data_IF_642867314486
#
_entry.id   IF_642867314486
#
_cell.length_a   1.000
_cell.length_b   1.000
_cell.length_c   1.000
_cell.angle_alpha   90.00
_cell.angle_beta   90.00
_cell.angle_gamma   90.00
#
_symmetry.space_group_name_H-M   'P 1'
#
loop_
_entity.id
_entity.type
_entity.pdbx_description
1 polymer ?
#
# COMPACT_ATOMS: atom_id res chain seq x y z
N UNK A 1 23.11 -0.90 -7.77
CA UNK A 1 22.07 -0.07 -7.59
C UNK A 1 21.62 0.33 -9.31
N UNK A 2 22.53 1.07 -10.33
CA UNK A 2 22.27 1.34 -11.77
C UNK A 2 21.74 -0.23 -12.09
N UNK A 3 23.15 -1.13 -12.07
CA UNK A 3 23.14 -2.27 -12.87
C UNK A 3 21.53 -2.96 -12.62
N UNK A 4 21.50 -3.27 -11.71
CA UNK A 4 19.92 -3.71 -10.58
C UNK A 4 18.58 -3.28 -10.78
N UNK A 5 18.76 -2.15 -10.74
CA UNK A 5 17.23 -1.78 -10.81
C UNK A 5 16.65 -1.77 -12.43
N UNK A 6 17.75 -1.54 -13.45
CA UNK A 6 17.86 -1.59 -15.04
C UNK A 6 17.85 -3.19 -15.61
N UNK A 7 17.36 -4.18 -14.57
CA UNK A 7 17.30 -5.15 -14.72
C UNK A 7 15.46 -5.41 -15.42
N UNK A 8 15.01 -6.30 -16.46
CA UNK A 8 13.51 -5.78 -17.33
C UNK A 8 12.99 -6.39 -15.87
N UNK A 9 13.28 -7.35 -15.14
CA UNK A 9 11.95 -7.78 -13.84
C UNK A 9 11.51 -6.58 -12.85
N UNK A 10 12.90 -6.48 -12.37
CA UNK A 10 13.06 -5.32 -11.27
C UNK A 10 12.57 -4.02 -11.75
N UNK A 11 12.78 -3.65 -13.07
CA UNK A 11 11.87 -2.19 -13.82
C UNK A 11 10.87 -2.17 -14.24
N UNK A 12 10.13 -3.56 -14.42
CA UNK A 12 8.57 -3.70 -14.33
C UNK A 12 8.09 -4.14 -13.03
N UNK A 13 8.57 -4.67 -12.17
CA UNK A 13 7.97 -4.42 -10.53
C UNK A 13 8.09 -3.11 -10.38
N UNK A 14 9.03 -1.71 -10.43
CA UNK A 14 8.91 -0.82 -9.90
C UNK A 14 7.99 -0.20 -10.49
N UNK A 15 8.00 0.24 -12.19
CA UNK A 15 7.02 0.95 -12.92
C UNK A 15 5.49 0.45 -12.28
N UNK A 16 5.23 -0.81 -12.09
CA UNK A 16 4.13 -1.54 -11.70
C UNK A 16 3.38 -0.56 -10.56
N UNK A 17 4.34 -0.98 -9.14
CA UNK A 17 3.84 -1.26 -7.96
C UNK A 17 4.63 -0.30 -7.12
N UNK A 18 5.32 0.43 -7.63
CA UNK A 18 6.57 1.78 -6.77
C UNK A 18 5.95 3.22 -7.41
N UNK A 19 4.74 3.40 -8.05
CA UNK A 19 4.55 4.84 -8.77
C UNK A 19 3.36 4.80 -8.13
N UNK A 20 2.59 6.23 -7.60
CA UNK A 20 1.71 6.42 -7.07
C UNK A 20 1.19 8.01 -7.88
N UNK A 21 0.00 8.40 -8.48
CA UNK A 21 -0.91 9.63 -8.65
C UNK A 21 -1.79 10.03 -8.01
N UNK A 22 -1.43 11.40 -7.08
CA UNK A 22 -2.21 11.74 -6.11
C UNK A 22 -2.62 12.90 -6.86
N UNK A 23 -4.67 12.74 -6.53
CA UNK A 23 -4.84 14.12 -7.24
C UNK A 23 -5.25 15.36 -6.28
N UNK A 24 -4.71 16.44 -6.48
CA UNK A 24 -4.88 17.25 -5.47
C UNK A 24 -5.63 18.79 -6.25
N UNK A 25 -7.22 18.99 -5.35
CA UNK A 25 -7.91 19.74 -5.67
C UNK A 25 -7.88 21.51 -5.32
N UNK A 26 -7.64 22.64 -6.56
CA UNK A 26 -7.06 23.63 -5.48
C UNK A 26 -8.66 24.66 -6.04
N UNK A 27 -9.35 25.03 -5.38
CA UNK A 27 -10.23 25.76 -5.68
C UNK A 27 -9.75 26.83 -5.55
N UNK A 28 -9.49 28.10 -6.53
CA UNK A 28 -9.38 29.56 -6.45
C UNK A 28 -10.57 30.06 -6.08
N UNK A 29 -10.38 30.91 -4.76
CA UNK A 29 -11.05 30.91 -3.61
C UNK A 29 -11.65 33.26 -4.28
N UNK A 30 -11.24 33.41 -5.40
CA UNK A 30 -11.66 34.02 -6.25
C UNK A 30 -12.42 34.49 -7.68
N UNK A 31 -12.24 33.29 -8.23
CA UNK A 31 -12.73 32.85 -9.52
C UNK A 31 -13.52 31.25 -9.31
N UNK A 32 -13.79 30.49 -8.37
CA UNK A 32 -14.68 29.61 -8.33
C UNK A 32 -14.05 28.67 -8.88
N UNK A 33 -12.64 28.75 -9.96
CA UNK A 33 -12.44 27.88 -10.75
C UNK A 33 -11.76 26.59 -9.77
N UNK A 34 -12.44 25.09 -9.91
CA UNK A 34 -11.31 23.95 -9.48
C UNK A 34 -10.09 23.62 -10.52
N UNK A 35 -8.90 23.90 -10.15
CA UNK A 35 -8.08 23.16 -10.35
C UNK A 35 -7.94 21.42 -10.27
N UNK A 36 -7.45 20.87 -10.93
CA UNK A 36 -6.76 19.26 -10.47
C UNK A 36 -5.65 19.11 -10.97
N UNK A 37 -4.55 19.07 -10.08
CA UNK A 37 -3.16 19.19 -10.27
C UNK A 37 -3.12 17.95 -9.79
N UNK A 38 -2.26 16.69 -10.57
CA UNK A 38 -2.21 15.42 -9.96
C UNK A 38 -0.38 15.59 -9.72
N UNK A 39 -0.28 14.84 -8.67
CA UNK A 39 1.61 14.78 -8.31
C UNK A 39 1.62 13.73 -8.49
N UNK A 40 2.90 13.13 -9.23
CA UNK A 40 3.35 11.76 -9.39
C UNK A 40 4.72 11.69 -8.58
N UNK A 41 4.43 10.59 -7.75
CA UNK A 41 5.38 10.04 -6.32
C UNK A 41 5.60 8.65 -6.97
N UNK A 42 7.23 8.56 -6.80
CA UNK A 42 7.90 7.28 -7.00
C UNK A 42 8.61 6.98 -5.70
N UNK A 43 8.89 5.69 -5.51
CA UNK A 43 9.55 5.40 -4.28
C UNK A 43 10.90 5.40 -4.18
N UNK A 44 11.08 6.08 -2.86
CA UNK A 44 12.92 5.69 -2.98
C UNK A 44 13.70 4.65 -2.57
N UNK A 45 14.80 4.05 -2.67
CA UNK A 45 15.52 2.68 -2.85
C UNK A 45 14.85 1.84 -1.65
N UNK A 46 15.32 2.71 -0.35
CA UNK A 46 14.76 1.75 0.75
C UNK A 46 13.31 1.75 0.70
N UNK A 47 12.59 2.47 -0.02
CA UNK A 47 10.58 1.82 0.09
C UNK A 47 10.91 0.58 -0.43
N UNK A 48 11.67 0.94 -1.95
CA UNK A 48 11.36 -0.28 -2.95
C UNK A 48 11.86 -1.55 -2.00
N UNK A 49 13.21 -1.97 -1.65
CA UNK A 49 13.92 -3.09 -0.77
C UNK A 49 12.95 -3.67 0.29
N UNK A 50 12.77 -2.40 1.03
CA UNK A 50 11.63 -2.76 2.43
C UNK A 50 10.28 -3.48 1.85
N UNK A 51 9.86 -2.45 1.46
CA UNK A 51 8.33 -2.99 0.73
C UNK A 51 8.60 -4.66 0.29
N UNK A 52 9.07 -4.37 -0.59
CA UNK A 52 9.51 -6.07 -1.44
C UNK A 52 10.19 -7.43 -0.34
N UNK A 53 11.05 -7.19 0.50
CA UNK A 53 11.17 -7.99 1.88
C UNK A 53 10.12 -8.58 2.92
N UNK A 54 9.27 -7.27 2.99
CA UNK A 54 8.05 -7.31 3.75
C UNK A 54 6.98 -8.35 3.33
N UNK A 55 6.68 -8.35 1.78
CA UNK A 55 5.98 -9.07 1.24
C UNK A 55 6.55 -10.51 0.88
N UNK A 56 7.68 -10.94 0.59
CA UNK A 56 8.15 -12.17 0.61
C UNK A 56 7.96 -12.44 1.96
N UNK A 57 8.57 -12.07 2.93
CA UNK A 57 8.14 -12.35 4.55
C UNK A 57 6.60 -12.56 5.03
N UNK A 58 5.40 -11.65 4.06
CA UNK A 58 3.98 -12.25 4.61
C UNK A 58 3.58 -13.27 3.94
N UNK A 59 4.22 -13.66 2.27
CA UNK A 59 4.08 -14.75 1.80
C UNK A 59 4.37 -16.08 2.46
N UNK A 60 5.45 -15.95 3.04
CA UNK A 60 6.04 -17.18 3.76
C UNK A 60 4.97 -17.21 5.13
N UNK A 61 5.12 -16.16 6.26
CA UNK A 61 4.25 -16.41 7.19
C UNK A 61 2.59 -17.02 6.62
N UNK A 62 2.29 -16.38 5.60
CA UNK A 62 0.67 -17.15 5.01
C UNK A 62 0.66 -18.22 4.72
N UNK A 63 1.34 -18.88 3.91
CA UNK A 63 1.55 -20.12 3.37
C UNK A 63 1.25 -20.16 1.60
N UNK A 64 0.78 -18.87 1.23
CA UNK A 64 0.28 -18.84 0.04
C UNK A 64 1.74 -18.82 -0.93
N UNK A 65 3.06 -19.34 -0.54
CA UNK A 65 4.43 -19.71 -1.36
C UNK A 65 4.15 -21.28 -1.76
N UNK A 66 4.16 -21.62 -3.10
CA UNK A 66 4.26 -22.45 -3.90
C UNK A 66 5.52 -23.42 -3.84
N UNK A 67 5.65 -24.27 -3.58
CA UNK A 67 7.03 -25.05 -3.65
C UNK A 67 6.61 -26.36 -4.88
N UNK A 68 7.09 -26.19 -6.10
CA UNK A 68 6.94 -27.22 -7.07
C UNK A 68 5.21 -26.94 -7.64
N UNK A 69 4.65 -26.16 -7.53
CA UNK A 69 2.94 -26.17 -7.61
C UNK A 69 1.86 -26.14 -6.14
N UNK A 70 2.27 -26.76 -5.22
CA UNK A 70 1.49 -26.92 -4.13
C UNK A 70 2.31 -25.56 -3.09
N UNK A 71 0.61 -25.72 -2.30
CA UNK A 71 1.33 -24.76 -0.88
C UNK A 71 1.92 -25.22 -0.12
N UNK A 72 2.41 -24.55 0.25
CA UNK A 72 3.61 -24.95 1.82
C UNK A 72 2.88 -24.19 3.24
N UNK A 73 2.77 -24.91 4.22
CA UNK A 73 2.18 -24.36 5.69
C UNK A 73 2.63 -23.39 5.74
N UNK A 74 2.45 -21.99 5.88
CA UNK A 74 3.03 -20.84 6.62
C UNK A 74 3.71 -20.88 8.04
N UNK A 75 4.35 -20.71 8.22
CA UNK A 75 4.77 -20.35 9.78
C UNK A 75 4.01 -19.18 10.49
N UNK A 76 3.42 -18.76 10.02
CA UNK A 76 2.30 -17.46 10.90
C UNK A 76 3.12 -16.54 11.53
N UNK A 77 4.89 -16.37 11.33
CA UNK A 77 4.80 -15.25 11.81
C UNK A 77 5.39 -14.04 10.66
N UNK A 78 4.33 -13.10 11.09
CA UNK A 78 4.56 -11.78 10.56
C UNK A 78 5.86 -10.85 10.95
N UNK A 79 5.94 -9.78 10.47
CA UNK A 79 7.46 -8.99 10.50
C UNK A 79 7.05 -7.76 11.03
N UNK A 80 8.25 -6.89 11.12
CA UNK A 80 8.14 -5.59 10.85
C UNK A 80 9.12 -5.08 10.75
N UNK A 81 8.53 -3.46 10.15
CA UNK A 81 9.42 -2.93 9.21
C UNK A 81 9.36 -1.46 10.38
N UNK A 82 10.67 -1.17 10.37
CA UNK A 82 10.98 -0.12 11.18
C UNK A 82 11.10 1.30 9.84
N UNK A 83 10.95 2.40 10.08
CA UNK A 83 11.21 3.62 9.63
C UNK A 83 11.50 5.02 10.64
N UNK A 84 12.34 5.96 9.88
CA UNK A 84 12.60 6.95 10.70
C UNK A 84 11.63 8.20 10.35
N UNK A 85 11.39 9.19 11.10
CA UNK A 85 10.26 10.03 10.88
C UNK A 85 10.39 10.55 9.37
N UNK A 86 9.66 11.07 8.78
CA UNK A 86 9.85 11.91 7.51
C UNK A 86 10.45 10.70 6.29
N UNK A 87 10.77 9.26 6.39
CA UNK A 87 10.88 8.41 5.76
C UNK A 87 10.37 8.53 4.49
N UNK A 88 8.81 8.73 4.48
CA UNK A 88 7.87 7.99 3.86
C UNK A 88 7.08 6.81 4.17
N UNK A 89 6.96 6.49 5.37
CA UNK A 89 6.14 4.93 6.15
C UNK A 89 5.16 5.05 5.27
N UNK A 90 3.92 5.91 5.33
CA UNK A 90 2.80 5.90 4.67
C UNK A 90 2.43 4.90 3.32
N UNK A 91 3.76 5.60 2.58
CA UNK A 91 3.49 5.78 1.17
C UNK A 91 4.08 4.16 1.09
N UNK A 92 5.54 3.66 1.97
CA UNK A 92 5.64 2.18 1.65
C UNK A 92 4.60 1.40 2.37
N UNK A 93 3.77 1.67 2.87
CA UNK A 93 2.53 0.81 3.55
C UNK A 93 1.51 0.63 2.40
N UNK A 94 1.30 1.82 1.47
CA UNK A 94 -0.04 1.64 0.15
C UNK A 94 1.03 0.76 -0.89
N UNK A 95 2.54 0.79 -0.94
CA UNK A 95 3.03 -0.16 -1.92
C UNK A 95 2.82 -1.73 -1.40
N UNK A 96 3.30 -1.69 -0.39
CA UNK A 96 2.82 -3.00 0.62
C UNK A 96 1.75 -3.57 0.41
N UNK A 97 0.33 -3.24 0.82
CA UNK A 97 -0.80 -2.90 0.53
C UNK A 97 -1.24 -3.37 -1.12
N UNK A 98 -1.07 -2.68 -2.18
CA UNK A 98 -0.83 -2.63 -3.63
C UNK A 98 -0.02 -4.30 -4.06
N UNK A 99 1.03 -4.58 -3.67
CA UNK A 99 1.18 -6.11 -4.33
C UNK A 99 0.96 -6.89 -3.36
N UNK A 100 0.21 -6.86 -2.06
CA UNK A 100 -0.02 -8.30 -1.24
C UNK A 100 -1.80 -8.47 -1.70
N UNK A 101 -2.36 -7.62 -2.26
CA UNK A 101 -3.77 -7.44 -2.88
C UNK A 101 -3.46 -8.47 -4.64
N UNK A 102 -2.52 -8.28 -5.24
CA UNK A 102 -2.08 -9.24 -6.26
C UNK A 102 -1.88 -10.53 -6.09
N UNK A 103 -0.83 -10.44 -4.40
CA UNK A 103 -0.33 -11.65 -4.58
C UNK A 103 -0.93 -12.64 -3.49
N UNK A 104 -2.06 -12.31 -2.54
CA UNK A 104 -2.39 -13.22 -1.49
C UNK A 104 -4.22 -13.30 -2.09
N UNK A 105 -4.77 -13.13 -3.60
CA UNK A 105 -5.69 -13.18 -3.95
C UNK A 105 -6.48 -12.16 -3.29
N UNK A 106 -6.62 -11.04 -2.82
CA UNK A 106 -7.32 -10.09 -2.51
C UNK A 106 -7.76 -10.22 -1.14
N UNK A 107 -6.72 -10.06 0.11
CA UNK A 107 -6.95 -10.32 1.10
C UNK A 107 -7.72 -9.06 1.67
N UNK A 108 -8.23 -8.84 2.92
CA UNK A 108 -8.52 -8.25 3.95
C UNK A 108 -7.48 -7.05 4.82
N UNK A 109 -7.48 -6.13 3.84
CA UNK A 109 -6.08 -5.63 4.83
C UNK A 109 -6.34 -4.24 6.08
N UNK A 110 -6.32 -4.98 7.44
CA UNK A 110 -6.54 -3.81 8.33
C UNK A 110 -5.33 -2.79 8.96
N UNK A 111 -5.88 -1.66 8.64
CA UNK A 111 -4.74 -0.80 9.18
C UNK A 111 -5.11 -0.23 10.67
N UNK A 112 -4.32 0.03 11.67
CA UNK A 112 -5.17 0.43 12.82
C UNK A 112 -3.76 1.36 13.39
N UNK A 113 -4.36 2.64 13.70
CA UNK A 113 -3.39 3.64 14.54
C UNK A 113 -4.12 4.00 16.13
N UNK A 114 -2.63 4.47 17.01
CA UNK A 114 -3.51 4.71 18.00
C UNK A 114 -3.80 6.32 17.80
N UNK A 115 -4.38 7.15 16.95
CA UNK A 115 -4.59 8.88 16.94
C UNK A 115 -5.53 9.04 15.65
N UNK A 116 -6.46 9.23 16.02
CA UNK A 116 -7.48 10.16 15.11
C UNK A 116 -7.05 11.09 13.87
N UNK A 117 -5.71 11.65 14.11
CA UNK A 117 -4.92 12.73 13.26
C UNK A 117 -4.29 11.97 11.97
N UNK A 118 -3.66 10.78 12.70
CA UNK A 118 -2.84 10.33 12.13
C UNK A 118 -3.53 8.86 11.32
N UNK A 119 -4.61 8.16 11.47
CA UNK A 119 -5.63 7.77 10.83
C UNK A 119 -5.77 8.12 9.46
N UNK A 120 -6.54 9.67 10.18
CA UNK A 120 -7.15 11.03 8.45
C UNK A 120 -6.25 10.72 7.70
N UNK A 121 -4.85 11.06 8.20
CA UNK A 121 -3.62 10.99 6.87
C UNK A 121 -3.68 9.92 6.41
N UNK A 122 -3.34 8.71 6.95
CA UNK A 122 -3.44 7.75 6.16
C UNK A 122 -4.17 7.30 5.22
N UNK A 123 -5.83 7.42 5.93
CA UNK A 123 -7.06 7.37 5.09
C UNK A 123 -7.03 8.14 3.76
N UNK A 124 -6.66 9.29 3.41
CA UNK A 124 -6.24 10.17 2.53
C UNK A 124 -5.36 9.61 1.70
N UNK A 125 -4.16 9.14 2.12
CA UNK A 125 -2.83 8.99 1.62
C UNK A 125 -3.43 7.14 0.92
N UNK A 126 -4.00 6.55 1.24
CA UNK A 126 -4.72 4.95 0.95
C UNK A 126 -5.76 5.64 -0.11
N UNK A 127 -6.51 6.71 -0.18
CA UNK A 127 -7.75 7.14 -0.78
C UNK A 127 -7.12 7.71 -2.01
N UNK A 128 -6.11 8.70 -1.59
CA UNK A 128 -5.13 8.99 -3.03
C UNK A 128 -4.45 7.85 -3.95
N UNK A 129 -4.61 6.56 -3.61
CA UNK A 129 -3.59 5.49 -4.09
C UNK A 129 -4.73 4.38 -4.37
N UNK A 130 -5.86 4.67 -5.11
CA UNK A 130 -7.06 3.97 -5.17
C UNK A 130 -6.75 3.31 -6.88
N UNK A 131 -5.76 3.56 -7.88
CA UNK A 131 -5.25 2.87 -8.99
C UNK A 131 -4.11 2.25 -8.87
N UNK A 132 -3.38 1.89 -7.63
CA UNK A 132 -2.65 0.77 -7.06
C UNK A 132 -3.48 -0.02 -6.32
N UNK A 133 -4.19 0.54 -5.45
CA UNK A 133 -5.12 -0.63 -4.21
C UNK A 133 -6.29 -1.26 -5.21
N UNK A 134 -6.46 -1.10 -6.17
CA UNK A 134 -8.05 -1.18 -7.40
C UNK A 134 -9.30 -1.49 -6.25
N UNK A 135 -9.34 -0.85 -5.19
CA UNK A 135 -10.32 -0.51 -4.04
C UNK A 135 -10.13 0.95 -3.73
N UNK A 136 -11.32 1.07 -2.93
CA UNK A 136 -11.96 2.34 -2.16
C UNK A 136 -11.66 1.96 -0.57
N UNK A 137 -10.18 2.41 0.10
CA UNK A 137 -10.39 2.25 1.80
C UNK A 137 -11.67 2.65 2.16
N UNK A 138 -12.30 1.73 3.46
CA UNK A 138 -13.05 2.21 4.07
C UNK A 138 -12.38 2.87 5.52
N UNK A 139 -12.85 3.74 6.20
CA UNK A 139 -12.69 4.00 7.66
C UNK A 139 -13.72 3.72 8.23
N UNK A 140 -13.15 2.96 9.15
CA UNK A 140 -14.13 1.95 10.39
C UNK A 140 -14.03 2.98 11.64
N UNK A 141 -14.82 3.04 12.05
CA UNK A 141 -15.08 4.30 13.35
C UNK A 141 -14.92 3.28 14.67
N UNK A 142 -15.76 2.09 14.86
CA UNK A 142 -16.22 1.23 15.91
C UNK A 142 -16.00 0.21 15.04
N UNK A 143 -15.88 -0.96 16.23
CA UNK A 143 -15.76 -2.67 15.79
C UNK A 143 -16.83 -2.96 15.69
N UNK A 144 -17.90 -2.46 15.29
CA UNK A 144 -19.38 -2.63 14.99
C UNK A 144 -19.41 -2.51 13.55
N UNK A 145 -19.16 -1.13 13.48
CA UNK A 145 -18.63 -0.48 11.98
C UNK A 145 -18.08 -1.62 11.25
N UNK A 146 -16.78 -2.07 11.62
CA UNK A 146 -15.87 -2.77 10.97
C UNK A 146 -16.79 -4.14 10.63
N UNK A 147 -17.49 -4.58 11.46
CA UNK A 147 -18.28 -5.90 10.94
C UNK A 147 -18.90 -6.00 10.19
N UNK A 148 -19.57 -4.97 10.21
CA UNK A 148 -21.01 -4.35 9.00
C UNK A 148 -19.82 -3.78 7.33
N UNK A 149 -19.31 -3.63 7.67
CA UNK A 149 -18.48 -3.61 6.21
C UNK A 149 -17.69 -4.45 5.77
N UNK A 150 -17.12 -5.46 6.80
CA UNK A 150 -16.61 -6.90 6.43
C UNK A 150 -17.73 -7.46 5.36
N UNK A 151 -18.90 -7.55 6.09
CA UNK A 151 -20.33 -8.32 5.96
C UNK A 151 -20.86 -7.68 4.78
N UNK A 152 -20.54 -6.86 4.35
CA UNK A 152 -20.97 -5.80 2.66
C UNK A 152 -20.03 -6.37 1.49
N UNK A 153 -18.82 -6.82 1.75
CA UNK A 153 -18.44 -7.74 0.38
C UNK A 153 -18.28 -8.68 -0.05
#
# INVERSE_FOLDING_TARGET
MIDELFNKEQLLDYIRHFIVFEQSKKEDSKTGIITINSVKKIAAYHQYYAVNKAVESTLKASGFFKINGKYVAGNQKGGVVWHTQGSGKSLSMVFYAGKIILALDNPTLLVITDRNDLDNQLFDTFSSSKQLLRQEPVQADDRDHLKKSESSQ
#
